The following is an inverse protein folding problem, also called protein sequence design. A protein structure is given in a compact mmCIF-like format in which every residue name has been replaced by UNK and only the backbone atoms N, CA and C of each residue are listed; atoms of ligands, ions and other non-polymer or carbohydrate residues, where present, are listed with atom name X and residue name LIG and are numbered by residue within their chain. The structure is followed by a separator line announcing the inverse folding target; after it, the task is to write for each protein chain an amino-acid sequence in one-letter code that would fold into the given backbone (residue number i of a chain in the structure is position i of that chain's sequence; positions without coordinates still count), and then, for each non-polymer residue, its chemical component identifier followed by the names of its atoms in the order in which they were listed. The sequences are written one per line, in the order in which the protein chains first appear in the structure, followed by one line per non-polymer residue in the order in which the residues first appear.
data_IF_583616417959
#
_entry.id   IF_583616417959
#
_cell.length_a   1.000
_cell.length_b   1.000
_cell.length_c   1.000
_cell.angle_alpha   90.00
_cell.angle_beta   90.00
_cell.angle_gamma   90.00
#
_symmetry.space_group_name_H-M   'P 1'
#
loop_
_entity.id
_entity.type
_entity.pdbx_description
1 polymer ?
#
# COMPACT_ATOMS: atom_id res chain seq x y z
N UNK A 1 -5.44 18.70 1.27
CA UNK A 1 -5.48 18.97 -0.27
C UNK A 1 -5.55 17.37 -0.65
N UNK A 2 -4.68 16.69 -0.16
CA UNK A 2 -5.08 14.70 -0.34
C UNK A 2 -6.01 13.86 -0.30
N UNK A 3 -7.08 14.69 0.78
CA UNK A 3 -8.48 14.11 0.87
C UNK A 3 -9.13 14.72 -0.06
N UNK A 4 -9.22 15.66 -0.98
CA UNK A 4 -9.91 16.67 -1.67
C UNK A 4 -9.24 15.92 -3.53
N UNK A 5 -8.13 15.53 -3.08
CA UNK A 5 -7.88 14.98 -4.15
C UNK A 5 -8.28 12.71 -4.36
N UNK A 6 -8.19 12.15 -3.41
CA UNK A 6 -8.56 11.33 -2.62
C UNK A 6 -10.33 11.48 -3.57
N UNK A 7 -11.04 12.01 -2.88
CA UNK A 7 -12.40 12.49 -2.97
C UNK A 7 -12.65 12.88 -4.73
N UNK A 8 -11.87 13.87 -5.30
CA UNK A 8 -12.03 13.98 -6.47
C UNK A 8 -11.54 12.84 -7.59
N UNK A 9 -10.35 12.09 -7.06
CA UNK A 9 -10.43 11.12 -7.81
C UNK A 9 -11.37 9.73 -7.68
N UNK A 10 -11.92 9.91 -6.73
CA UNK A 10 -13.30 8.54 -6.53
C UNK A 10 -14.69 9.39 -7.40
N UNK A 11 -15.03 10.49 -6.95
CA UNK A 11 -16.15 10.84 -7.41
C UNK A 11 -16.44 11.35 -8.87
N UNK A 12 -14.69 11.82 -9.33
CA UNK A 12 -15.01 12.14 -10.79
C UNK A 12 -14.87 11.02 -12.47
N UNK A 13 -15.30 9.55 -11.36
CA UNK A 13 -15.94 8.45 -12.51
C UNK A 13 -14.48 8.74 -13.37
N UNK A 14 -13.06 8.42 -13.24
CA UNK A 14 -12.22 8.39 -14.23
C UNK A 14 -11.63 7.07 -13.97
N UNK A 15 -12.22 6.31 -13.25
CA UNK A 15 -11.91 4.84 -12.99
C UNK A 15 -13.80 4.39 -13.34
N UNK A 16 -13.54 3.99 -14.89
CA UNK A 16 -14.35 3.12 -14.82
C UNK A 16 -14.48 1.77 -14.96
N UNK A 17 -14.21 1.61 -14.17
CA UNK A 17 -13.36 0.05 -13.52
C UNK A 17 -13.35 -0.39 -12.05
N UNK A 18 -14.42 -0.36 -11.16
CA UNK A 18 -14.57 -0.83 -10.31
C UNK A 18 -13.85 -0.74 -8.96
N UNK A 19 -14.30 -0.56 -7.50
CA UNK A 19 -13.45 -0.48 -6.40
C UNK A 19 -13.50 0.77 -5.46
N UNK A 20 -14.51 1.16 -5.23
CA UNK A 20 -15.26 2.30 -4.27
C UNK A 20 -15.07 1.68 -2.94
N UNK A 21 -13.86 1.72 -2.19
CA UNK A 21 -12.95 1.43 -1.25
C UNK A 21 -13.54 0.27 0.10
N UNK A 22 -12.46 -1.04 -0.52
CA UNK A 22 -12.62 -1.73 0.22
C UNK A 22 -12.30 -1.66 1.57
N UNK A 23 -13.58 -2.11 2.89
CA UNK A 23 -13.46 -1.88 3.95
C UNK A 23 -12.34 -4.04 4.32
N UNK A 24 -11.07 -2.98 4.44
CA UNK A 24 -10.70 -4.40 4.80
C UNK A 24 -11.29 -5.12 6.27
N UNK A 25 -10.87 -6.59 6.32
CA UNK A 25 -11.31 -7.81 7.40
C UNK A 25 -10.64 -6.82 8.49
N UNK A 26 -11.48 -6.60 10.01
CA UNK A 26 -11.79 -6.28 11.13
C UNK A 26 -10.13 -6.38 11.30
N UNK A 27 -9.83 -7.59 11.10
CA UNK A 27 -8.58 -8.04 11.40
C UNK A 27 -6.99 -8.15 10.66
N UNK A 28 -7.38 -6.98 9.56
CA UNK A 28 -6.11 -7.00 8.40
C UNK A 28 -5.33 -5.93 9.03
N UNK A 29 -5.41 -5.60 10.06
CA UNK A 29 -4.73 -4.33 10.88
C UNK A 29 -3.71 -5.03 12.14
N UNK A 30 -3.93 -6.24 12.21
CA UNK A 30 -3.70 -6.92 13.56
C UNK A 30 -2.19 -7.21 13.33
N UNK A 31 -1.72 -7.49 12.37
CA UNK A 31 -0.08 -7.54 12.04
C UNK A 31 -0.24 -7.49 10.58
N UNK A 32 1.44 -7.41 10.60
CA UNK A 32 1.73 -7.05 8.91
C UNK A 32 1.47 -8.55 8.16
N UNK A 33 1.65 -9.59 8.44
CA UNK A 33 1.10 -10.81 7.90
C UNK A 33 -0.47 -11.06 7.53
N UNK A 34 -1.10 -10.65 7.81
CA UNK A 34 -2.81 -10.29 8.24
C UNK A 34 -2.94 -9.50 7.14
N UNK A 35 -2.22 -8.15 7.04
CA UNK A 35 -2.11 -7.08 5.75
C UNK A 35 -1.63 -7.59 5.16
N UNK A 36 -1.05 -8.64 4.71
CA UNK A 36 -0.30 -8.46 3.22
C UNK A 36 -1.15 -9.91 2.74
N UNK A 37 -1.93 -10.70 3.53
CA UNK A 37 -2.93 -11.59 3.27
C UNK A 37 -3.68 -10.98 2.71
N UNK A 38 -4.55 -10.02 2.98
CA UNK A 38 -5.53 -8.94 2.55
C UNK A 38 -5.43 -8.57 1.38
N UNK A 39 -4.18 -7.97 1.27
CA UNK A 39 -3.42 -7.04 0.21
C UNK A 39 -3.37 -8.16 -1.43
N UNK A 40 -3.08 -9.48 -0.96
CA UNK A 40 -2.59 -10.47 -2.51
C UNK A 40 -4.54 -10.93 -2.75
N UNK A 41 -5.35 -10.78 -1.54
CA UNK A 41 -6.72 -10.96 -1.44
C UNK A 41 -7.22 -10.11 -2.56
N UNK A 42 -7.28 -9.00 -2.50
CA UNK A 42 -7.76 -7.49 -2.66
C UNK A 42 -7.51 -6.97 -4.20
N UNK A 43 -6.11 -6.83 -4.03
CA UNK A 43 -5.31 -6.71 -5.13
C UNK A 43 -5.51 -5.32 -5.31
N UNK A 44 -5.64 -4.64 -4.53
CA UNK A 44 -6.14 -3.07 -4.41
C UNK A 44 -5.26 -2.36 -5.93
N UNK A 45 -5.86 -1.27 -6.91
CA UNK A 45 -5.65 0.14 -7.58
C UNK A 45 -4.78 0.75 -6.62
N UNK A 46 -5.15 1.28 -5.65
CA UNK A 46 -4.47 2.57 -4.51
C UNK A 46 -4.26 2.11 -3.71
N UNK A 47 -3.07 1.91 -2.23
CA UNK A 47 -3.24 1.87 -0.90
C UNK A 47 -2.88 3.10 0.06
N UNK A 48 -3.78 3.57 0.57
CA UNK A 48 -3.23 4.36 1.91
C UNK A 48 -3.17 3.98 3.39
N UNK A 49 -2.04 4.09 4.16
CA UNK A 49 -1.82 3.66 5.33
C UNK A 49 -0.79 4.76 6.32
N UNK A 50 -1.32 4.38 7.51
CA UNK A 50 -0.21 5.28 8.28
C UNK A 50 1.02 5.04 8.22
N UNK A 51 2.03 5.82 8.73
CA UNK A 51 3.37 5.40 8.76
C UNK A 51 3.99 4.38 9.36
N UNK A 52 3.17 3.72 10.56
CA UNK A 52 3.64 2.68 11.32
C UNK A 52 3.03 1.87 10.42
N UNK A 53 1.96 1.77 9.84
CA UNK A 53 1.50 0.04 9.23
C UNK A 53 2.75 0.08 8.03
N UNK A 54 3.28 1.04 7.06
CA UNK A 54 4.21 0.89 6.12
C UNK A 54 5.43 0.58 6.71
N UNK A 55 5.83 0.62 8.04
CA UNK A 55 7.13 0.44 8.57
C UNK A 55 6.93 -1.07 9.24
N UNK A 56 5.84 -1.44 9.38
CA UNK A 56 5.40 -2.67 9.85
C UNK A 56 5.76 -3.99 8.70
N UNK A 57 4.94 -3.63 7.86
CA UNK A 57 4.91 -4.08 6.66
C UNK A 57 6.15 -4.19 5.89
N UNK A 58 6.90 -3.13 5.56
CA UNK A 58 8.36 -3.14 5.45
C UNK A 58 9.40 -4.48 5.88
N UNK A 59 9.22 -4.12 7.62
CA UNK A 59 9.86 -5.10 8.34
C UNK A 59 9.50 -6.52 7.77
N UNK A 60 7.87 -6.90 7.67
CA UNK A 60 7.84 -8.36 7.16
C UNK A 60 8.06 -8.44 6.18
N UNK A 61 7.86 -7.43 4.77
CA UNK A 61 8.05 -7.91 3.28
C UNK A 61 9.82 -8.20 3.19
N UNK A 62 10.94 -7.19 4.28
CA UNK A 62 12.36 -7.48 4.04
C UNK A 62 12.37 -8.90 4.50
N UNK A 63 12.23 -9.10 5.45
CA UNK A 63 12.33 -10.50 6.06
C UNK A 63 11.76 -11.64 5.02
N UNK A 64 11.26 -11.22 3.62
CA UNK A 64 10.77 -12.22 2.78
C UNK A 64 10.70 -11.90 1.23
N UNK A 65 11.71 -10.74 1.41
CA UNK A 65 11.73 -10.11 0.23
C UNK A 65 12.81 -10.77 -1.19
N UNK A 66 13.80 -12.01 -0.35
CA UNK A 66 14.50 -12.71 -1.52
C UNK A 66 14.05 -14.24 -2.01
N UNK A 67 13.12 -14.49 -1.23
CA UNK A 67 11.96 -15.76 -1.83
C UNK A 67 10.85 -15.26 -2.87
N UNK A 68 10.20 -14.65 -2.34
CA UNK A 68 9.38 -13.63 -2.90
C UNK A 68 9.42 -13.20 -4.11
N UNK A 69 10.30 -12.55 -4.55
CA UNK A 69 10.69 -11.89 -5.57
C UNK A 69 11.07 -12.56 -6.82
N UNK A 70 11.48 -13.88 -6.44
CA UNK A 70 12.00 -14.88 -6.90
C UNK A 70 10.97 -15.65 -8.27
N UNK A 71 10.15 -15.84 -7.53
CA UNK A 71 9.04 -16.65 -8.07
C UNK A 71 7.67 -15.79 -8.90
N UNK A 72 6.70 -14.76 -8.55
CA UNK A 72 6.10 -13.72 -9.11
C UNK A 72 6.20 -12.22 -9.02
N UNK A 73 7.30 -12.07 -8.41
CA UNK A 73 8.25 -10.17 -8.71
C UNK A 73 7.44 -9.85 -7.30
N UNK A 74 8.39 -9.00 -6.96
CA UNK A 74 8.10 -8.25 -5.22
C UNK A 74 6.67 -7.60 -5.32
N UNK A 75 6.11 -6.55 -6.19
CA UNK A 75 5.08 -6.32 -5.86
C UNK A 75 3.69 -7.15 -6.10
N UNK A 76 3.69 -8.37 -7.05
CA UNK A 76 2.58 -9.29 -7.09
C UNK A 76 2.55 -10.45 -5.83
N UNK A 77 3.63 -10.13 -5.34
CA UNK A 77 3.72 -10.71 -3.61
C UNK A 77 3.14 -10.29 -2.98
N UNK A 78 3.15 -8.76 -2.60
CA UNK A 78 2.81 -8.16 -1.67
C UNK A 78 1.06 -7.81 -2.16
N UNK A 79 0.64 -7.93 -3.61
CA UNK A 79 -0.79 -7.84 -3.66
C UNK A 79 -0.82 -6.49 -4.31
N UNK A 80 0.55 -5.94 -4.80
CA UNK A 80 0.33 -4.46 -5.34
C UNK A 80 0.75 -4.27 -6.99
N UNK A 81 0.44 -5.71 -8.01
CA UNK A 81 1.10 -5.66 -9.50
C UNK A 81 -0.35 -4.86 -9.83
N UNK A 82 -1.52 -4.29 -9.08
CA UNK A 82 -2.25 -3.78 -9.74
C UNK A 82 -2.41 -2.20 -9.39
N UNK A 83 -1.72 -1.83 -8.13
CA UNK A 83 -1.40 -0.70 -7.43
C UNK A 83 -0.83 0.00 -8.13
N UNK A 84 -1.49 1.87 -8.48
CA UNK A 84 -0.99 3.05 -9.06
C UNK A 84 -0.37 3.89 -8.09
N UNK A 85 -1.22 3.97 -7.23
CA UNK A 85 -1.08 4.95 -5.98
C UNK A 85 -0.74 4.39 -4.82
N UNK A 86 0.23 5.07 -3.92
CA UNK A 86 0.75 4.26 -2.33
C UNK A 86 0.81 5.64 -1.91
N UNK A 87 0.14 5.62 -0.94
CA UNK A 87 -0.42 6.68 0.02
C UNK A 87 0.32 6.82 1.72
N UNK A 88 1.19 7.44 2.12
CA UNK A 88 1.36 7.42 3.63
C UNK A 88 1.23 8.36 4.39
N UNK A 89 0.38 8.66 5.46
CA UNK A 89 0.04 9.59 6.21
C UNK A 89 -0.42 9.17 8.11
N UNK A 90 -0.68 10.06 8.41
CA UNK A 90 -1.33 9.77 9.90
C UNK A 90 -0.05 10.64 10.80
N UNK A 91 1.60 10.21 10.13
CA UNK A 91 2.08 10.77 10.87
C UNK A 91 2.82 11.38 9.96
N UNK A 92 4.61 11.60 10.17
CA UNK A 92 6.10 11.61 9.42
C UNK A 92 6.38 10.03 9.25
N UNK A 93 6.95 10.23 7.63
CA UNK A 93 7.61 8.82 7.31
C UNK A 93 9.01 8.87 7.63
N UNK A 94 10.15 8.26 7.67
CA UNK A 94 11.64 8.43 8.19
C UNK A 94 11.63 8.14 6.68
N UNK A 95 13.27 9.21 6.44
CA UNK A 95 13.39 8.88 4.67
C UNK A 95 14.01 7.80 4.43
N UNK A 96 15.02 6.98 5.38
CA UNK A 96 14.91 5.35 4.88
C UNK A 96 13.51 4.40 4.72
N UNK A 97 12.39 4.95 4.70
CA UNK A 97 11.36 4.33 4.24
C UNK A 97 11.12 4.29 3.07
N UNK A 98 11.11 5.31 2.60
CA UNK A 98 10.62 5.89 1.30
C UNK A 98 11.77 5.57 0.23
N UNK A 99 12.66 5.64 0.69
CA UNK A 99 14.02 4.98 -0.25
C UNK A 99 13.83 3.69 0.03
N UNK A 100 13.77 2.49 0.61
CA UNK A 100 13.51 1.26 0.96
C UNK A 100 12.19 0.91 0.02
N UNK A 101 11.27 1.51 0.40
CA UNK A 101 9.96 1.35 -0.62
C UNK A 101 9.98 1.55 -2.12
N UNK A 102 10.81 2.59 -2.17
CA UNK A 102 11.29 3.81 -3.75
C UNK A 102 12.07 2.39 -4.62
N UNK A 103 12.90 2.01 -3.90
CA UNK A 103 13.83 0.62 -4.42
C UNK A 103 13.47 -0.64 -4.85
N UNK A 104 11.84 -0.15 -4.41
CA UNK A 104 10.93 -1.79 -4.17
C UNK A 104 10.25 -1.55 -4.94
N UNK A 105 9.99 -0.61 -5.95
CA UNK A 105 9.22 -0.16 -7.12
C UNK A 105 7.84 0.61 -6.67
N UNK A 106 7.65 0.86 -5.31
CA UNK A 106 6.64 1.65 -4.02
C UNK A 106 7.02 2.95 -4.17
N UNK A 107 6.44 3.80 -4.89
CA UNK A 107 6.51 5.53 -5.05
C UNK A 107 5.43 6.20 -3.93
N UNK A 108 6.14 6.36 -2.46
CA UNK A 108 4.93 6.74 -1.90
C UNK A 108 4.87 8.07 -1.84
N UNK A 109 3.70 8.69 -1.99
CA UNK A 109 3.13 10.00 -1.34
C UNK A 109 2.71 10.21 -0.68
N UNK A 110 3.47 11.73 0.09
CA UNK A 110 3.16 11.90 1.68
C UNK A 110 2.04 12.62 1.69
N UNK A 111 0.84 12.05 2.75
CA UNK A 111 -0.24 12.68 3.08
C UNK A 111 -0.09 13.45 4.21
N UNK A 112 0.21 14.94 3.46
CA UNK A 112 -0.04 15.86 4.41
C UNK A 112 -0.99 15.81 5.33
N UNK A 113 -0.62 15.48 6.87
CA UNK A 113 -1.40 15.98 7.61
C UNK A 113 -1.86 17.34 7.99
#
# INVERSE_FOLDING_TARGET
MIFELMMSLAVAGRYQRDHLLTFASPDALKSAAALHSTLREVRPTWFFASAKTWEDLKVYAAAAADQAAKAEGFLAWLGFERCRVFVAGSSKMPATAYEWWGAHGVRLLEGIA
#
